data_IF_897890197553
#
_entry.id   IF_897890197553
#
_cell.length_a   1.000
_cell.length_b   1.000
_cell.length_c   1.000
_cell.angle_alpha   90.00
_cell.angle_beta   90.00
_cell.angle_gamma   90.00
#
_symmetry.space_group_name_H-M   'P 1'
#
loop_
_entity.id
_entity.type
_entity.pdbx_description
1 polymer ?
#
# COMPACT_ATOMS: atom_id res chain seq x y z
N UNK A 1 -7.34 3.77 2.11
CA UNK A 1 -7.01 2.64 3.83
C UNK A 1 -8.41 2.33 4.39
N UNK A 2 -9.16 0.99 4.86
CA UNK A 2 -10.14 0.95 5.35
C UNK A 2 -10.48 1.53 6.54
N UNK A 3 -9.23 2.43 7.08
CA UNK A 3 -9.66 3.68 8.57
C UNK A 3 -8.24 3.99 8.59
N UNK A 4 -7.96 5.12 9.35
CA UNK A 4 -7.12 5.80 10.00
C UNK A 4 -6.78 5.76 11.32
N UNK A 5 -7.50 5.80 12.49
CA UNK A 5 -7.47 5.56 13.99
C UNK A 5 -8.17 4.68 14.66
N UNK A 6 -7.94 4.58 15.29
CA UNK A 6 -9.06 3.31 16.31
C UNK A 6 -10.11 4.54 17.47
N UNK A 7 -8.93 5.67 17.71
CA UNK A 7 -9.69 6.39 18.34
C UNK A 7 -10.66 7.22 17.60
N UNK A 8 -12.12 7.92 18.32
CA UNK A 8 -13.18 8.44 18.07
C UNK A 8 -12.67 9.68 18.24
N UNK A 9 -11.62 10.38 19.31
CA UNK A 9 -10.95 11.70 19.78
C UNK A 9 -10.38 12.34 19.10
N UNK A 10 -11.58 12.82 17.91
CA UNK A 10 -11.16 14.15 17.31
C UNK A 10 -11.18 15.21 17.57
N UNK A 11 -10.57 15.69 19.22
CA UNK A 11 -10.30 16.46 19.59
C UNK A 11 -9.05 17.56 19.06
N UNK A 12 -8.92 18.65 18.79
CA UNK A 12 -7.83 19.64 18.11
C UNK A 12 -7.16 19.41 19.35
N UNK A 13 -6.24 18.64 19.60
CA UNK A 13 -5.29 18.68 20.62
C UNK A 13 -4.14 18.59 19.70
N UNK A 14 -2.75 19.58 19.39
CA UNK A 14 -1.75 19.53 18.98
C UNK A 14 -1.15 18.14 19.52
N UNK A 15 -1.45 17.13 18.83
CA UNK A 15 -0.74 15.90 19.37
C UNK A 15 1.01 16.11 19.25
N UNK A 16 1.91 15.91 19.98
CA UNK A 16 3.97 15.49 19.81
C UNK A 16 4.02 14.74 18.95
N UNK A 17 5.07 14.53 18.38
CA UNK A 17 5.27 14.04 16.82
C UNK A 17 5.14 12.30 17.83
N UNK A 18 5.49 12.23 19.16
CA UNK A 18 5.39 10.80 19.49
C UNK A 18 4.45 10.33 19.90
N UNK A 19 3.18 11.37 20.10
CA UNK A 19 1.58 10.67 20.26
C UNK A 19 0.98 10.41 19.36
N UNK A 20 1.65 11.21 18.10
CA UNK A 20 1.16 11.00 16.82
C UNK A 20 1.73 9.90 16.13
N UNK A 21 3.24 9.15 16.41
CA UNK A 21 3.48 8.08 16.03
C UNK A 21 3.04 7.09 16.71
N UNK A 22 2.88 7.23 17.91
CA UNK A 22 2.19 6.06 19.30
C UNK A 22 0.78 5.56 18.65
N UNK A 23 0.12 6.68 17.93
CA UNK A 23 -1.45 6.39 17.61
C UNK A 23 -1.63 5.91 15.97
N UNK A 24 -0.39 5.73 15.57
CA UNK A 24 -0.48 5.15 13.88
C UNK A 24 0.08 3.70 14.26
N UNK A 25 1.17 3.52 14.73
CA UNK A 25 1.82 2.08 15.46
C UNK A 25 0.34 1.57 16.29
N UNK A 26 -0.41 1.89 17.05
CA UNK A 26 -1.77 1.10 17.46
C UNK A 26 -2.43 0.77 16.44
N UNK A 27 -2.63 2.01 15.46
CA UNK A 27 -4.01 1.85 14.18
C UNK A 27 -3.50 0.98 13.12
N UNK A 28 -2.39 1.08 12.36
CA UNK A 28 -1.50 0.40 11.23
C UNK A 28 -2.56 -0.88 11.43
N UNK A 29 -1.58 -1.75 12.36
CA UNK A 29 -2.57 -3.43 12.45
C UNK A 29 -3.94 -3.46 11.75
N UNK A 30 -4.74 -2.45 12.44
CA UNK A 30 -6.43 -2.53 12.59
C UNK A 30 -7.22 -2.55 11.36
N UNK A 31 -6.55 -1.55 10.73
CA UNK A 31 -6.86 -1.22 9.12
C UNK A 31 -5.95 -1.89 7.79
N UNK A 32 -6.61 -1.77 6.64
CA UNK A 32 -6.46 -2.45 5.86
C UNK A 32 -5.87 -1.18 4.84
N UNK A 33 -4.52 -0.96 3.96
CA UNK A 33 -4.21 -0.47 3.00
C UNK A 33 -4.86 -1.22 1.80
N UNK A 34 -6.11 -0.66 1.16
CA UNK A 34 -7.00 -1.08 0.53
C UNK A 34 -6.43 -1.09 -1.31
N UNK A 35 -5.44 0.36 -1.73
CA UNK A 35 -5.15 0.70 -2.81
C UNK A 35 -3.56 1.42 -2.68
N UNK A 36 -2.69 0.78 -2.95
CA UNK A 36 -1.39 1.78 -3.04
C UNK A 36 -1.15 1.99 -4.84
N UNK A 37 -1.10 3.74 -4.90
CA UNK A 37 -0.79 4.18 -5.56
C UNK A 37 0.49 4.21 -5.67
N UNK A 38 1.26 4.27 -6.88
CA UNK A 38 2.36 4.79 -7.26
C UNK A 38 2.85 5.99 -8.68
N UNK A 39 3.38 6.68 -8.13
CA UNK A 39 4.00 7.41 -9.42
C UNK A 39 5.42 7.63 -9.63
N UNK A 40 5.81 7.07 -10.80
CA UNK A 40 7.03 6.53 -11.89
C UNK A 40 7.90 8.17 -12.48
N UNK A 41 8.66 8.29 -11.91
CA UNK A 41 8.96 9.79 -12.52
C UNK A 41 10.26 9.30 -13.78
N UNK A 42 10.65 9.76 -14.51
CA UNK A 42 11.62 10.14 -15.61
C UNK A 42 12.17 11.21 -15.89
N UNK A 43 13.43 11.54 -16.09
CA UNK A 43 13.77 12.47 -17.00
C UNK A 43 14.60 12.72 -18.03
N UNK A 44 13.51 13.18 -19.08
CA UNK A 44 14.15 13.07 -20.56
C UNK A 44 15.58 13.29 -20.68
N UNK A 45 16.27 12.49 -21.65
CA UNK A 45 17.47 13.31 -21.84
C UNK A 45 17.73 14.25 -22.97
N UNK A 46 17.09 14.53 -23.29
CA UNK A 46 16.82 15.64 -24.57
C UNK A 46 15.99 17.07 -24.12
N UNK A 47 15.39 17.10 -23.47
CA UNK A 47 14.55 18.57 -22.99
C UNK A 47 14.44 18.96 -21.68
N UNK A 48 14.86 18.07 -20.52
CA UNK A 48 15.03 18.29 -19.38
C UNK A 48 13.61 18.15 -18.78
N UNK A 49 12.30 17.61 -19.49
CA UNK A 49 10.95 17.32 -18.93
C UNK A 49 10.98 16.04 -18.49
N UNK A 50 10.02 15.71 -17.02
CA UNK A 50 9.44 14.55 -16.67
C UNK A 50 8.83 14.23 -17.11
N UNK A 51 8.93 12.78 -17.84
CA UNK A 51 7.52 11.72 -18.15
C UNK A 51 7.06 11.03 -16.48
N UNK A 52 5.85 11.26 -16.32
CA UNK A 52 5.57 10.95 -15.23
C UNK A 52 4.07 9.99 -15.20
N UNK A 53 4.50 9.07 -14.62
CA UNK A 53 3.22 7.66 -14.92
C UNK A 53 2.96 6.98 -13.47
N UNK A 54 1.70 7.31 -13.30
CA UNK A 54 0.93 6.89 -11.97
C UNK A 54 0.28 5.46 -12.51
N UNK A 55 0.46 4.66 -11.65
CA UNK A 55 -0.02 3.13 -11.07
C UNK A 55 -0.59 3.20 -10.06
N UNK A 56 -2.15 2.18 -10.18
CA UNK A 56 -2.77 1.76 -8.72
C UNK A 56 -2.81 0.27 -8.67
N UNK A 57 -2.59 -0.02 -7.52
CA UNK A 57 -2.76 -1.51 -7.17
C UNK A 57 -3.98 -1.50 -6.45
N UNK A 58 -4.59 -2.65 -6.33
CA UNK A 58 -5.81 -2.77 -4.98
C UNK A 58 -5.07 -4.13 -4.65
N UNK A 59 -5.35 -3.50 -3.08
CA UNK A 59 -3.87 -4.64 -2.09
C UNK A 59 -5.47 -5.72 -1.49
N UNK A 60 -5.09 -6.92 -2.03
CA UNK A 60 -5.84 -8.39 -0.64
C UNK A 60 -4.50 -8.83 -0.26
N UNK A 61 -4.81 -8.68 1.52
CA UNK A 61 -4.11 -9.74 2.37
C UNK A 61 -3.88 -10.96 2.17
N UNK A 62 -2.99 -11.93 2.41
CA UNK A 62 -2.75 -13.08 1.87
C UNK A 62 -3.17 -13.75 3.45
N UNK A 63 -2.93 -12.83 4.63
CA UNK A 63 -2.70 -13.68 5.86
C UNK A 63 -4.14 -13.65 6.66
N UNK A 64 -4.92 -12.29 6.16
CA UNK A 64 -5.49 -11.78 6.75
C UNK A 64 -7.13 -11.83 6.61
N UNK A 65 -8.23 -12.64 7.74
CA UNK A 65 -9.51 -12.51 7.13
C UNK A 65 -10.81 -11.63 7.70
N UNK A 66 -10.25 -10.67 8.32
CA UNK A 66 -11.16 -10.20 9.30
C UNK A 66 -10.63 -8.48 9.36
N UNK A 67 -10.77 -7.69 8.75
CA UNK A 67 -10.23 -6.41 9.04
C UNK A 67 -11.17 -5.17 9.84
N UNK A 68 -10.60 -4.40 10.29
CA UNK A 68 -11.56 -2.98 10.57
C UNK A 68 -12.05 -2.31 9.68
N UNK A 69 -13.02 -1.81 9.21
CA UNK A 69 -13.35 -0.74 8.60
C UNK A 69 -13.87 0.57 9.24
N UNK A 70 -13.71 1.55 9.40
CA UNK A 70 -14.50 2.79 9.85
C UNK A 70 -15.24 3.36 8.01
N UNK A 71 -16.67 3.65 8.98
CA UNK A 71 -17.80 3.56 7.55
C UNK A 71 -17.77 5.09 6.95
N UNK A 72 -16.89 5.89 7.95
CA UNK A 72 -17.24 7.52 7.53
C UNK A 72 -15.59 7.25 6.26
N UNK A 73 -14.54 5.96 6.62
CA UNK A 73 -13.71 6.29 5.38
C UNK A 73 -14.17 5.00 3.91
N UNK A 74 -15.23 4.48 4.02
CA UNK A 74 -15.89 3.76 3.31
C UNK A 74 -16.50 4.47 2.26
N UNK A 75 -17.33 5.67 3.16
CA UNK A 75 -18.41 6.35 2.55
C UNK A 75 -17.16 7.48 1.59
N UNK A 76 -16.39 7.99 2.02
CA UNK A 76 -15.14 8.82 1.40
C UNK A 76 -15.04 8.42 -0.21
N UNK A 77 -14.12 6.75 0.48
CA UNK A 77 -13.88 6.05 -0.18
C UNK A 77 -14.65 5.89 -1.95
N UNK A 78 -16.09 5.75 -1.37
CA UNK A 78 -17.34 5.76 -2.73
C UNK A 78 -17.31 6.71 -3.42
N UNK A 79 -17.34 8.26 -2.42
CA UNK A 79 -17.83 9.33 -2.80
C UNK A 79 -16.49 9.97 -4.33
N UNK A 80 -15.16 9.32 -3.27
CA UNK A 80 -14.07 9.75 -4.30
C UNK A 80 -13.82 8.66 -5.22
N UNK A 81 -15.04 7.92 -6.22
CA UNK A 81 -14.96 7.09 -7.32
C UNK A 81 -13.71 5.57 -6.95
N UNK A 82 -13.67 5.37 -5.36
CA UNK A 82 -13.28 4.19 -5.35
C UNK A 82 -13.87 3.10 -5.79
N UNK A 83 -13.52 1.76 -6.57
CA UNK A 83 -14.19 1.05 -7.02
C UNK A 83 -14.10 -0.54 -6.24
N UNK A 84 -15.30 -0.60 -5.84
CA UNK A 84 -14.71 -1.71 -4.53
C UNK A 84 -15.35 -2.89 -5.06
N UNK A 85 -15.88 -3.64 -6.43
CA UNK A 85 -16.05 -4.63 -7.29
C UNK A 85 -14.37 -4.86 -7.55
N UNK A 86 -13.88 -3.82 -8.27
CA UNK A 86 -12.51 -4.02 -8.88
C UNK A 86 -11.66 -4.09 -7.77
N UNK A 87 -11.49 -3.83 -6.34
CA UNK A 87 -11.06 -3.85 -5.42
C UNK A 87 -11.06 -5.65 -4.95
N UNK A 88 -12.31 -6.38 -4.75
CA UNK A 88 -12.52 -7.79 -4.52
C UNK A 88 -12.34 -8.91 -5.86
N UNK A 89 -12.29 -8.35 -7.02
CA UNK A 89 -11.73 -9.04 -8.01
C UNK A 89 -10.82 -8.70 -8.49
N UNK A 90 -9.55 -8.09 -8.40
CA UNK A 90 -8.19 -7.77 -9.19
C UNK A 90 -7.85 -7.79 -7.67
N UNK A 91 -7.40 -7.59 -6.74
CA UNK A 91 -6.41 -7.58 -5.59
C UNK A 91 -5.75 -8.22 -5.71
N UNK A 92 -4.49 -7.40 -5.99
CA UNK A 92 -2.74 -8.57 -5.57
C UNK A 92 -2.69 -8.87 -4.09
N UNK A 93 -2.09 -10.16 -4.07
CA UNK A 93 -2.18 -10.42 -2.81
C UNK A 93 -0.73 -9.75 -2.26
N UNK A 94 -1.01 -9.57 -1.13
CA UNK A 94 0.02 -8.93 -0.41
C UNK A 94 0.61 -9.63 1.17
N UNK A 95 1.84 -9.23 1.79
CA UNK A 95 1.77 -9.83 2.80
C UNK A 95 2.89 -9.24 3.63
N UNK A 96 2.83 -8.28 4.49
CA UNK A 96 3.84 -7.91 5.51
C UNK A 96 5.27 -8.48 5.36
N UNK A 97 5.86 -7.64 5.01
CA UNK A 97 7.53 -7.94 5.70
C UNK A 97 7.47 -9.12 6.75
N UNK A 98 8.23 -10.50 6.88
CA UNK A 98 8.92 -10.74 7.84
C UNK A 98 9.57 -9.75 9.16
N UNK A 99 9.49 -9.40 10.73
CA UNK A 99 10.25 -9.22 11.22
C UNK A 99 11.76 -9.38 10.97
N UNK A 100 12.78 -8.10 10.71
CA UNK A 100 13.95 -8.17 11.00
C UNK A 100 14.81 -9.45 11.56
N UNK A 101 14.62 -9.67 12.98
CA UNK A 101 14.78 -10.77 13.65
C UNK A 101 14.39 -12.12 13.50
N UNK A 102 13.56 -12.15 13.01
CA UNK A 102 12.81 -13.43 12.37
C UNK A 102 14.03 -14.46 11.71
N UNK A 103 14.30 -13.97 10.80
CA UNK A 103 15.54 -14.08 9.92
C UNK A 103 16.63 -14.69 10.52
N UNK A 104 16.67 -16.33 11.23
CA UNK A 104 17.49 -17.09 11.47
C UNK A 104 18.51 -17.56 10.03
N UNK A 105 19.36 -17.48 9.35
CA UNK A 105 20.67 -17.23 8.69
C UNK A 105 19.73 -16.88 6.97
N UNK A 106 20.73 -16.11 6.29
CA UNK A 106 20.51 -15.67 5.01
C UNK A 106 20.49 -17.17 4.13
N UNK A 107 19.64 -17.70 3.52
CA UNK A 107 19.68 -18.33 3.06
C UNK A 107 20.87 -17.92 1.59
N UNK A 108 22.01 -19.17 1.65
CA UNK A 108 22.66 -18.93 0.49
C UNK A 108 21.93 -19.01 -0.70
N UNK A 109 22.45 -18.06 -1.87
CA UNK A 109 22.02 -17.84 -3.24
C UNK A 109 20.50 -18.19 -3.19
N UNK A 110 19.78 -17.69 -3.39
CA UNK A 110 18.45 -17.41 -4.93
C UNK A 110 18.55 -15.72 -5.16
N UNK A 111 18.73 -16.05 -6.65
CA UNK A 111 18.71 -14.74 -7.41
C UNK A 111 16.85 -14.40 -7.17
N UNK A 112 16.27 -13.48 -7.34
CA UNK A 112 14.69 -13.10 -7.48
C UNK A 112 13.86 -13.52 -6.29
N UNK A 113 13.65 -12.47 -5.41
CA UNK A 113 12.59 -12.49 -4.21
C UNK A 113 11.24 -12.56 -5.09
N UNK A 114 10.25 -13.73 -5.01
CA UNK A 114 9.28 -14.06 -5.74
C UNK A 114 7.84 -13.12 -5.29
N UNK A 115 8.29 -12.58 -4.40
CA UNK A 115 7.33 -12.16 -3.76
C UNK A 115 6.76 -10.38 -5.12
N UNK A 116 7.45 -9.89 -5.48
CA UNK A 116 7.31 -8.53 -6.49
C UNK A 116 6.80 -9.19 -7.78
N UNK A 117 6.87 -10.86 -8.05
CA UNK A 117 6.91 -11.01 -9.75
C UNK A 117 5.68 -10.27 -10.16
N UNK A 118 4.67 -10.43 -8.90
CA UNK A 118 3.28 -10.44 -10.36
C UNK A 118 2.96 -8.34 -10.34
N UNK A 119 3.44 -7.75 -9.26
CA UNK A 119 3.94 -6.19 -9.89
C UNK A 119 4.48 -6.06 -10.68
N UNK A 120 5.67 -6.65 -10.32
CA UNK A 120 6.66 -6.38 -11.62
C UNK A 120 6.27 -7.40 -13.08
N UNK A 121 5.69 -7.68 -13.15
CA UNK A 121 4.62 -8.30 -14.45
C UNK A 121 3.83 -7.49 -14.80
N UNK A 122 2.97 -6.80 -13.81
CA UNK A 122 2.02 -5.82 -14.54
C UNK A 122 2.38 -5.10 -14.90
N UNK A 123 3.77 -4.51 -14.31
CA UNK A 123 4.76 -2.91 -14.66
C UNK A 123 5.01 -3.18 -16.58
N UNK A 124 5.52 -4.84 -16.25
CA UNK A 124 6.34 -4.97 -17.43
C UNK A 124 5.28 -5.64 -18.94
N UNK A 125 3.79 -5.94 -18.26
CA UNK A 125 2.65 -6.28 -19.61
C UNK A 125 2.33 -5.28 -19.31
N UNK A 126 1.92 -3.96 -18.70
CA UNK A 126 1.74 -2.24 -19.28
C UNK A 126 2.61 -2.14 -20.65
N UNK A 127 4.26 -2.58 -20.91
CA UNK A 127 4.55 -2.53 -22.15
C UNK A 127 5.25 -1.41 -21.92
N UNK A 128 5.63 -0.95 -21.19
CA UNK A 128 5.95 0.74 -21.07
C UNK A 128 7.35 0.64 -20.07
N UNK A 129 8.53 0.64 -20.27
CA UNK A 129 9.67 0.23 -19.93
C UNK A 129 9.93 1.01 -18.77
N UNK A 130 9.99 0.04 -17.33
CA UNK A 130 10.69 0.19 -16.04
C UNK A 130 12.24 -0.27 -16.55
N UNK A 131 13.00 1.47 -17.03
CA UNK A 131 14.67 1.62 -16.96
C UNK A 131 14.85 1.46 -15.72
#
# INVERSE_FOLDING_TARGET
FSGLFLDIESGRRQLSIENYFARCVKSIPEFLPLQLGVCCARRGASEGLWDLRAHEFNLHPSSRRIFTSDFRSLQFLRTNGFDFNAFFDQGFLCSRLPARDAEKKPPRSSPHLPYASQVMQALLEAKKPLV
#
